data_IF_841127210575
#
_entry.id   IF_841127210575
#
_cell.length_a   1.000
_cell.length_b   1.000
_cell.length_c   1.000
_cell.angle_alpha   90.00
_cell.angle_beta   90.00
_cell.angle_gamma   90.00
#
_symmetry.space_group_name_H-M   'P 1'
#
loop_
_entity.id
_entity.type
_entity.pdbx_description
1 polymer ?
#
# COMPACT_ATOMS: atom_id res chain seq x y z
N UNK A 1 -40.79 1.38 22.33
CA UNK A 1 -40.47 2.14 20.73
C UNK A 1 -40.33 3.61 21.18
N UNK A 2 -41.16 4.40 21.39
CA UNK A 2 -41.31 5.63 21.92
C UNK A 2 -40.35 6.48 22.32
N UNK A 3 -40.43 4.96 23.88
CA UNK A 3 -39.16 6.04 24.90
C UNK A 3 -37.53 6.02 24.35
N UNK A 4 -37.18 4.81 23.64
CA UNK A 4 -35.97 4.60 22.84
C UNK A 4 -35.80 5.80 21.52
N UNK A 5 -37.01 5.88 20.77
CA UNK A 5 -36.75 6.94 19.81
C UNK A 5 -36.62 8.67 20.54
N UNK A 6 -37.28 8.78 21.07
CA UNK A 6 -37.16 10.02 22.06
C UNK A 6 -35.22 10.19 22.48
N UNK A 7 -35.21 9.08 23.33
CA UNK A 7 -33.83 8.90 24.09
C UNK A 7 -32.65 9.38 22.26
N UNK A 8 -32.69 8.56 21.47
CA UNK A 8 -32.12 8.64 20.40
C UNK A 8 -31.91 10.07 20.10
N UNK A 9 -33.57 10.71 19.92
CA UNK A 9 -33.32 11.62 19.51
C UNK A 9 -32.55 12.72 20.12
N UNK A 10 -32.90 13.15 21.20
CA UNK A 10 -31.91 13.85 22.75
C UNK A 10 -30.72 13.70 22.33
N UNK A 11 -30.49 12.09 22.63
CA UNK A 11 -28.60 11.90 21.84
C UNK A 11 -28.06 12.41 21.19
N UNK A 12 -28.35 12.20 19.74
CA UNK A 12 -28.51 12.90 18.31
C UNK A 12 -28.47 14.56 18.19
N UNK A 13 -29.47 15.30 19.44
CA UNK A 13 -29.06 16.62 19.00
C UNK A 13 -28.66 17.42 20.59
N UNK A 14 -27.97 16.38 21.51
CA UNK A 14 -26.57 16.91 22.02
C UNK A 14 -25.69 16.72 21.28
N UNK A 15 -25.26 15.39 20.86
CA UNK A 15 -24.44 15.40 19.54
C UNK A 15 -23.92 16.72 18.66
N UNK A 16 -25.00 16.90 17.66
CA UNK A 16 -24.79 17.92 17.27
C UNK A 16 -24.83 19.40 17.74
N UNK A 17 -25.11 19.28 18.85
CA UNK A 17 -24.66 20.82 19.46
C UNK A 17 -23.11 21.08 19.85
N UNK A 18 -22.86 19.78 20.14
CA UNK A 18 -21.65 19.68 21.35
C UNK A 18 -20.23 19.34 19.88
N UNK A 19 -20.81 18.75 18.68
CA UNK A 19 -20.03 18.26 17.55
C UNK A 19 -18.26 19.00 17.75
N UNK A 20 -18.71 20.07 17.43
CA UNK A 20 -17.48 21.00 16.88
C UNK A 20 -16.53 21.07 18.18
N UNK A 21 -16.90 21.04 19.47
CA UNK A 21 -16.19 21.50 20.21
C UNK A 21 -15.73 19.75 20.98
N UNK A 22 -16.72 18.78 20.62
CA UNK A 22 -15.92 17.42 21.09
C UNK A 22 -15.49 16.38 19.73
N UNK A 23 -15.12 17.10 18.70
CA UNK A 23 -14.44 16.63 17.69
C UNK A 23 -12.74 16.07 17.87
N UNK A 24 -11.82 17.12 18.32
CA UNK A 24 -10.84 16.70 18.91
C UNK A 24 -10.54 15.38 19.96
N UNK A 25 -11.89 15.42 20.82
CA UNK A 25 -11.68 14.29 21.58
C UNK A 25 -11.94 13.22 21.22
N UNK A 26 -12.89 13.16 20.07
CA UNK A 26 -13.26 12.13 19.44
C UNK A 26 -12.09 11.67 18.63
N UNK A 27 -11.98 12.21 18.00
CA UNK A 27 -10.20 11.85 16.95
C UNK A 27 -9.33 11.44 17.47
N UNK A 28 -8.93 11.97 19.14
CA UNK A 28 -8.15 11.17 20.04
C UNK A 28 -8.08 9.81 20.40
N UNK A 29 -9.34 9.67 20.66
CA UNK A 29 -9.95 8.34 21.29
C UNK A 29 -9.50 7.13 19.51
N UNK A 30 -9.49 7.88 18.54
CA UNK A 30 -9.65 6.99 16.91
C UNK A 30 -8.18 6.68 17.07
N UNK A 31 -7.27 7.09 17.50
CA UNK A 31 -5.95 7.41 17.29
C UNK A 31 -5.22 6.66 18.57
N UNK A 32 -6.03 7.32 19.92
CA UNK A 32 -5.43 5.70 21.12
C UNK A 32 -5.81 4.59 20.61
N UNK A 33 -6.48 4.28 20.29
CA UNK A 33 -7.53 2.98 19.94
C UNK A 33 -6.59 2.10 18.82
N UNK A 34 -6.24 3.15 17.63
CA UNK A 34 -5.35 2.42 16.49
C UNK A 34 -4.71 2.37 17.31
N UNK A 35 -3.64 2.89 17.58
CA UNK A 35 -2.44 2.69 18.51
C UNK A 35 -2.32 1.34 19.46
N UNK A 36 -2.97 1.07 20.21
CA UNK A 36 -3.27 0.00 21.01
C UNK A 36 -3.54 -1.74 20.67
N UNK A 37 -4.30 -1.54 18.97
CA UNK A 37 -5.50 -2.23 18.45
C UNK A 37 -4.26 -2.65 16.93
N UNK A 38 -3.41 -1.96 16.88
CA UNK A 38 -3.23 -1.92 15.38
C UNK A 38 -4.64 -1.70 14.38
N UNK A 39 -3.94 -2.10 12.89
CA UNK A 39 -4.58 -1.91 12.04
C UNK A 39 -5.47 -3.31 11.40
N UNK A 40 -6.61 -3.02 11.29
CA UNK A 40 -7.21 -4.59 10.82
C UNK A 40 -6.64 -4.60 9.72
N UNK A 41 -6.38 -4.44 8.37
CA UNK A 41 -6.11 -4.72 7.16
C UNK A 41 -5.04 -5.71 7.52
N UNK A 42 -3.53 -5.62 8.23
CA UNK A 42 -2.54 -6.11 8.36
C UNK A 42 -1.78 -6.93 9.38
N UNK A 43 -3.24 -7.02 10.19
CA UNK A 43 -2.81 -8.21 11.09
C UNK A 43 -3.65 -9.41 10.93
N UNK A 44 -2.48 -10.42 11.22
CA UNK A 44 -2.82 -12.16 11.29
C UNK A 44 -3.95 -12.40 12.38
N UNK A 45 -3.66 -11.42 13.60
CA UNK A 45 -5.17 -12.28 14.68
C UNK A 45 -5.74 -10.81 14.90
N UNK A 46 -6.51 -10.10 13.44
CA UNK A 46 -6.79 -9.01 14.30
C UNK A 46 -8.30 -9.16 15.14
N UNK A 47 -8.55 -7.36 15.79
CA UNK A 47 -9.77 -7.10 16.87
C UNK A 47 -10.88 -6.52 15.28
N UNK A 48 -11.72 -7.30 15.29
CA UNK A 48 -12.54 -6.32 13.86
C UNK A 48 -13.64 -5.46 14.46
N UNK A 49 -12.99 -5.47 15.84
CA UNK A 49 -14.15 -4.12 16.23
C UNK A 49 -13.09 -3.26 16.54
N UNK A 50 -12.35 -3.13 17.20
CA UNK A 50 -11.88 -2.21 18.04
C UNK A 50 -10.56 -1.52 17.37
N UNK A 51 -9.67 -2.75 16.34
CA UNK A 51 -8.34 -2.17 15.81
C UNK A 51 -8.85 -1.05 14.01
N UNK A 52 -8.19 -0.38 14.04
CA UNK A 52 -8.06 0.95 12.76
C UNK A 52 -9.26 -0.50 11.85
N UNK A 53 -10.17 0.37 10.61
CA UNK A 53 -11.04 0.12 9.77
C UNK A 53 -11.77 -1.33 10.49
N UNK A 54 -12.00 -1.01 11.66
CA UNK A 54 -12.46 -2.37 12.29
C UNK A 54 -14.39 -1.33 12.45
N UNK A 55 -15.14 -2.13 13.11
CA UNK A 55 -16.09 -1.86 13.30
C UNK A 55 -16.48 -0.70 14.20
N UNK A 56 -16.07 -0.01 14.71
CA UNK A 56 -15.50 1.25 15.89
C UNK A 56 -15.39 2.21 14.90
N UNK A 57 -14.63 2.13 13.98
CA UNK A 57 -14.25 3.54 12.97
C UNK A 57 -15.72 3.82 12.19
N UNK A 58 -16.04 2.67 11.51
CA UNK A 58 -17.38 2.45 10.65
C UNK A 58 -18.45 3.79 11.34
N UNK A 59 -18.20 3.50 12.74
CA UNK A 59 -19.32 3.93 13.72
C UNK A 59 -19.22 5.22 14.18
N UNK A 60 -17.96 5.39 13.84
CA UNK A 60 -17.32 7.19 14.13
C UNK A 60 -17.30 8.14 13.01
N UNK A 61 -17.72 7.11 12.20
CA UNK A 61 -17.77 7.42 10.74
C UNK A 61 -19.01 8.26 10.43
N UNK A 62 -19.69 7.39 10.86
CA UNK A 62 -21.44 7.21 10.65
C UNK A 62 -21.92 8.64 11.41
N UNK A 63 -21.18 8.76 13.05
CA UNK A 63 -21.21 9.33 14.06
C UNK A 63 -20.87 11.35 13.34
N UNK A 64 -19.76 11.40 12.85
CA UNK A 64 -19.29 12.25 12.26
C UNK A 64 -20.68 12.50 11.12
N UNK A 65 -21.17 12.37 10.03
CA UNK A 65 -21.83 12.26 9.62
C UNK A 65 -23.32 13.36 10.00
N UNK A 66 -24.20 12.33 11.03
CA UNK A 66 -25.01 12.67 11.51
C UNK A 66 -24.42 13.97 12.65
N UNK A 67 -23.82 14.43 12.75
CA UNK A 67 -23.46 15.66 13.55
C UNK A 67 -23.35 17.03 12.32
N UNK A 68 -23.67 16.74 11.17
CA UNK A 68 -23.85 17.63 9.94
C UNK A 68 -22.18 18.17 9.91
N UNK A 69 -21.16 18.03 10.28
CA UNK A 69 -20.16 18.83 9.74
C UNK A 69 -19.66 17.80 9.02
N UNK A 70 -20.16 17.18 8.37
CA UNK A 70 -19.64 16.25 6.78
C UNK A 70 -20.84 15.92 6.53
N UNK A 71 -20.65 15.57 4.81
CA UNK A 71 -21.71 14.47 4.23
C UNK A 71 -21.29 13.14 4.49
N UNK A 72 -22.24 11.96 4.32
CA UNK A 72 -22.05 10.60 4.31
C UNK A 72 -20.56 10.63 3.22
N UNK A 73 -20.21 9.64 3.42
CA UNK A 73 -18.78 9.11 2.96
C UNK A 73 -19.48 8.35 1.50
N UNK A 74 -18.93 8.66 -0.03
CA UNK A 74 -18.98 8.14 -0.96
C UNK A 74 -18.36 6.85 -0.84
N UNK A 75 -19.40 5.52 -1.45
CA UNK A 75 -18.12 4.34 -1.76
C UNK A 75 -19.04 3.22 -0.71
N UNK A 76 -18.12 2.23 -0.68
CA UNK A 76 -18.69 0.87 -0.28
C UNK A 76 -18.47 0.73 1.29
N UNK A 77 -18.36 1.40 1.97
CA UNK A 77 -18.78 2.03 3.57
C UNK A 77 -19.63 0.64 4.38
N UNK A 78 -20.79 0.94 3.65
CA UNK A 78 -21.30 0.00 4.25
C UNK A 78 -21.52 -1.48 4.00
N UNK A 79 -21.17 -1.69 2.39
CA UNK A 79 -21.03 -3.23 2.77
C UNK A 79 -19.61 -3.68 3.00
N UNK A 80 -18.54 -2.90 3.21
CA UNK A 80 -17.43 -3.38 3.98
C UNK A 80 -17.77 -3.30 5.63
N UNK A 81 -18.67 -2.55 6.37
CA UNK A 81 -19.17 -2.27 7.85
C UNK A 81 -19.97 -3.68 7.69
N UNK A 82 -21.11 -4.31 7.13
CA UNK A 82 -21.75 -5.50 7.17
C UNK A 82 -20.74 -6.67 6.73
N UNK A 83 -19.98 -6.89 5.90
CA UNK A 83 -18.85 -7.86 5.92
C UNK A 83 -18.24 -8.29 7.04
N UNK A 84 -17.69 -7.11 7.99
CA UNK A 84 -17.08 -6.91 8.86
C UNK A 84 -17.94 -7.55 9.94
N UNK A 85 -19.18 -7.50 10.23
CA UNK A 85 -20.26 -7.54 10.71
C UNK A 85 -20.94 -9.18 10.87
N UNK A 86 -20.65 -9.67 9.50
CA UNK A 86 -20.83 -11.05 9.41
C UNK A 86 -19.34 -11.77 9.32
N UNK A 87 -18.15 -11.60 9.69
CA UNK A 87 -17.50 -12.20 9.90
C UNK A 87 -17.29 -12.24 11.53
N UNK A 88 -17.82 -11.20 12.12
CA UNK A 88 -17.73 -11.35 13.62
C UNK A 88 -18.59 -12.18 14.10
N UNK A 89 -20.07 -12.21 13.09
CA UNK A 89 -21.27 -13.45 14.12
C UNK A 89 -20.71 -14.47 13.30
N UNK A 90 -20.13 -14.73 12.23
CA UNK A 90 -19.51 -16.08 12.03
C UNK A 90 -18.62 -16.61 13.26
N UNK A 91 -17.74 -15.42 13.62
CA UNK A 91 -16.52 -16.13 15.17
C UNK A 91 -17.03 -16.24 16.13
N UNK A 92 -18.80 -15.28 16.04
CA UNK A 92 -19.56 -15.85 17.53
C UNK A 92 -20.19 -16.94 17.46
N UNK A 93 -20.57 -17.34 16.68
CA UNK A 93 -20.99 -18.89 16.05
C UNK A 93 -20.23 -20.50 16.41
N UNK A 94 -18.79 -19.63 15.81
CA UNK A 94 -18.36 -20.88 15.69
C UNK A 94 -17.27 -21.10 17.27
N UNK A 95 -17.31 -19.67 17.79
CA UNK A 95 -16.71 -19.87 19.06
C UNK A 95 -17.67 -20.24 20.19
N UNK A 96 -19.10 -20.20 19.92
CA UNK A 96 -19.84 -19.76 21.12
C UNK A 96 -19.86 -18.95 22.49
N UNK A 97 -18.95 -18.10 21.53
CA UNK A 97 -18.66 -16.72 22.77
C UNK A 97 -18.57 -15.17 21.67
N UNK A 98 -18.92 -14.54 22.91
CA UNK A 98 -19.01 -13.27 22.13
C UNK A 98 -17.34 -12.44 22.15
N UNK A 99 -16.94 -12.78 21.23
CA UNK A 99 -15.42 -12.18 20.98
C UNK A 99 -15.62 -11.43 19.95
N UNK A 100 -14.82 -10.48 19.73
CA UNK A 100 -14.24 -9.56 18.47
C UNK A 100 -12.81 -9.75 17.72
N UNK A 101 -11.66 -10.73 18.58
CA UNK A 101 -11.07 -11.09 18.10
C UNK A 101 -10.60 -12.79 17.08
N UNK A 102 -10.11 -12.51 16.10
CA UNK A 102 -9.80 -13.72 15.22
C UNK A 102 -8.65 -13.89 15.45
N UNK A 103 -8.35 -14.94 15.86
CA UNK A 103 -7.79 -16.13 16.53
C UNK A 103 -7.26 -16.72 15.16
N UNK A 104 -6.00 -17.40 15.18
CA UNK A 104 -5.42 -18.14 13.43
C UNK A 104 -6.50 -19.57 14.16
N UNK A 105 -6.72 -20.33 15.15
CA UNK A 105 -6.81 -21.42 15.08
C UNK A 105 -8.46 -21.42 14.89
N UNK A 106 -8.98 -20.56 14.64
CA UNK A 106 -10.52 -20.08 14.41
C UNK A 106 -10.74 -19.69 12.90
N UNK A 107 -10.07 -19.51 12.13
CA UNK A 107 -10.38 -18.62 11.04
C UNK A 107 -10.15 -19.91 9.96
N UNK A 108 -9.96 -20.86 9.87
CA UNK A 108 -10.21 -21.79 8.78
C UNK A 108 -12.09 -22.06 8.82
N UNK A 109 -12.63 -22.36 10.04
CA UNK A 109 -13.87 -22.24 10.58
C UNK A 109 -14.90 -20.99 10.19
N UNK A 110 -14.33 -19.94 10.59
CA UNK A 110 -14.80 -18.69 10.46
C UNK A 110 -15.21 -18.48 8.77
N UNK A 111 -14.10 -18.74 7.78
CA UNK A 111 -13.20 -19.10 6.88
C UNK A 111 -15.08 -19.79 6.21
N UNK A 112 -14.79 -20.98 6.95
CA UNK A 112 -16.21 -22.10 5.77
C UNK A 112 -17.42 -21.68 6.32
N UNK A 113 -17.71 -21.19 7.11
CA UNK A 113 -18.86 -20.96 7.81
C UNK A 113 -19.52 -19.98 6.96
N UNK A 114 -18.79 -18.68 6.29
CA UNK A 114 -18.73 -17.78 5.43
C UNK A 114 -18.79 -18.11 3.73
N UNK A 115 -18.74 -19.47 3.76
CA UNK A 115 -18.34 -19.59 2.07
C UNK A 115 -17.25 -19.89 1.90
N UNK A 116 -16.15 -19.23 1.90
CA UNK A 116 -14.65 -18.78 1.23
C UNK A 116 -13.94 -20.29 1.39
N UNK A 117 -13.14 -19.81 0.29
CA UNK A 117 -12.48 -21.51 -0.16
C UNK A 117 -13.31 -22.09 -1.07
N UNK A 118 -14.47 -22.15 -1.69
CA UNK A 118 -15.31 -22.73 -2.86
C UNK A 118 -14.98 -22.07 -4.06
N UNK A 119 -14.17 -22.86 -5.16
CA UNK A 119 -14.32 -22.35 -6.42
C UNK A 119 -15.86 -22.01 -6.94
N UNK A 120 -15.97 -20.70 -7.15
CA UNK A 120 -17.42 -19.94 -7.62
C UNK A 120 -18.61 -19.57 -6.79
N UNK A 121 -18.35 -19.86 -5.53
CA UNK A 121 -19.22 -18.41 -4.81
C UNK A 121 -19.40 -16.97 -4.33
N UNK A 122 -18.24 -16.62 -4.49
CA UNK A 122 -17.30 -14.89 -4.10
C UNK A 122 -17.25 -14.63 -5.57
N UNK A 123 -17.89 -13.79 -6.24
CA UNK A 123 -17.05 -12.71 -6.92
C UNK A 123 -16.43 -11.81 -6.27
N UNK A 124 -15.14 -11.76 -6.00
CA UNK A 124 -14.72 -10.89 -5.31
C UNK A 124 -14.02 -10.49 -6.98
N UNK A 125 -14.16 -9.52 -7.25
CA UNK A 125 -13.71 -8.62 -8.78
C UNK A 125 -11.92 -8.91 -8.82
N UNK A 126 -11.85 -10.16 -9.52
CA UNK A 126 -10.51 -10.67 -9.74
C UNK A 126 -10.73 -11.49 -11.02
N UNK A 127 -11.22 -11.43 -12.26
CA UNK A 127 -10.84 -11.85 -13.47
C UNK A 127 -10.05 -11.95 -13.49
N UNK A 128 -9.08 -13.25 -13.90
CA UNK A 128 -7.70 -13.37 -14.44
C UNK A 128 -8.40 -15.07 -15.38
N UNK A 129 -7.96 -15.07 -16.76
CA UNK A 129 -8.57 -15.90 -17.60
C UNK A 129 -7.61 -16.94 -16.95
N UNK A 130 -7.09 -17.71 -16.25
CA UNK A 130 -6.25 -18.61 -16.16
C UNK A 130 -6.34 -19.90 -15.12
N UNK A 131 -7.50 -20.77 -14.87
CA UNK A 131 -7.35 -21.79 -13.74
C UNK A 131 -7.52 -21.09 -12.25
N UNK A 132 -8.22 -21.76 -11.58
CA UNK A 132 -9.14 -21.80 -10.35
C UNK A 132 -7.99 -21.42 -9.66
N UNK A 133 -7.24 -20.22 -8.72
CA UNK A 133 -6.78 -20.71 -7.54
C UNK A 133 -7.22 -21.32 -6.44
N UNK A 134 -6.21 -22.44 -5.99
CA UNK A 134 -6.69 -23.28 -4.97
C UNK A 134 -6.37 -21.81 -3.59
N UNK A 135 -6.87 -21.31 -3.44
CA UNK A 135 -6.98 -19.94 -1.87
C UNK A 135 -6.99 -20.76 -1.06
N UNK A 136 -6.07 -20.76 0.24
CA UNK A 136 -6.70 -21.25 1.53
C UNK A 136 -7.56 -20.61 2.14
N UNK A 137 -8.44 -20.82 2.69
CA UNK A 137 -10.21 -20.40 2.96
C UNK A 137 -9.91 -19.01 4.20
N UNK A 138 -8.71 -19.66 4.74
CA UNK A 138 -8.97 -18.75 6.12
C UNK A 138 -7.57 -17.23 5.29
N UNK A 139 -7.04 -17.39 3.88
CA UNK A 139 -6.23 -16.54 3.57
C UNK A 139 -7.04 -15.36 2.94
N UNK A 140 -8.33 -16.06 1.94
CA UNK A 140 -9.43 -15.15 1.87
C UNK A 140 -10.14 -14.55 2.31
N UNK A 141 -10.21 -15.18 3.91
CA UNK A 141 -10.69 -14.40 5.04
C UNK A 141 -10.44 -13.15 5.20
N UNK A 142 -8.84 -13.94 5.50
CA UNK A 142 -8.30 -12.62 6.12
C UNK A 142 -7.79 -11.24 4.67
N UNK A 143 -8.08 -11.53 3.17
CA UNK A 143 -8.16 -10.72 2.51
C UNK A 143 -9.17 -10.21 2.62
N UNK A 144 -10.57 -10.58 2.78
CA UNK A 144 -11.63 -9.84 2.23
C UNK A 144 -11.94 -8.92 3.86
N UNK A 145 -11.56 -9.11 4.67
CA UNK A 145 -11.85 -8.52 6.13
C UNK A 145 -10.78 -7.03 5.97
N UNK A 146 -8.96 -7.40 5.53
CA UNK A 146 -8.18 -6.40 5.05
C UNK A 146 -9.01 -5.52 3.96
N UNK A 147 -9.27 -6.07 3.38
CA UNK A 147 -9.95 -4.85 1.94
C UNK A 147 -11.32 -4.39 1.95
N UNK A 148 -12.26 -4.81 3.30
CA UNK A 148 -13.40 -4.28 4.11
C UNK A 148 -12.65 -2.84 5.41
N UNK A 149 -11.65 -3.29 6.32
CA UNK A 149 -10.84 -2.56 6.57
C UNK A 149 -10.36 -1.48 5.97
N UNK A 150 -9.87 -1.34 4.68
CA UNK A 150 -8.69 -0.60 4.00
C UNK A 150 -9.96 0.61 3.72
N UNK A 151 -11.54 -0.02 3.06
CA UNK A 151 -12.28 1.02 2.40
C UNK A 151 -12.95 2.09 4.00
N UNK A 152 -13.28 0.99 4.97
CA UNK A 152 -13.71 1.73 6.27
C UNK A 152 -12.60 2.81 6.55
N UNK A 153 -11.00 2.32 7.02
CA UNK A 153 -10.03 3.33 7.04
C UNK A 153 -10.23 4.56 6.52
N UNK A 154 -10.25 4.03 4.98
CA UNK A 154 -10.47 5.97 3.97
C UNK A 154 -11.73 5.84 3.98
N UNK A 155 -12.95 5.53 3.92
CA UNK A 155 -13.90 6.52 4.35
C UNK A 155 -13.77 7.36 5.94
N UNK A 156 -13.49 6.97 6.47
CA UNK A 156 -12.91 7.32 7.67
C UNK A 156 -12.41 8.48 7.57
N UNK A 157 -10.89 8.40 7.68
CA UNK A 157 -9.79 9.67 6.92
C UNK A 157 -10.46 10.77 5.83
N UNK A 158 -11.49 10.78 5.19
CA UNK A 158 -11.90 11.33 4.00
C UNK A 158 -13.29 12.13 4.62
N UNK A 159 -13.91 11.48 6.00
CA UNK A 159 -14.69 11.97 6.75
C UNK A 159 -14.04 12.72 7.59
N UNK A 160 -13.14 12.72 8.14
CA UNK A 160 -12.10 13.53 9.68
C UNK A 160 -11.67 14.61 8.63
N UNK A 161 -11.48 14.21 7.22
CA UNK A 161 -10.93 15.69 7.10
C UNK A 161 -11.69 16.76 6.59
N UNK A 162 -13.20 16.39 6.34
CA UNK A 162 -14.14 17.23 5.56
C UNK A 162 -14.49 17.40 6.84
N UNK A 163 -14.31 16.67 8.10
CA UNK A 163 -15.18 17.29 9.48
C UNK A 163 -14.18 18.56 10.21
N UNK A 164 -12.69 18.19 9.73
CA UNK A 164 -11.99 19.38 10.25
C UNK A 164 -11.86 20.68 9.88
N UNK A 165 -12.17 20.88 8.45
CA UNK A 165 -12.13 21.58 7.32
C UNK A 165 -13.48 22.58 7.69
N UNK A 166 -14.84 21.54 7.81
CA UNK A 166 -15.90 22.61 8.26
C UNK A 166 -16.01 23.11 9.80
N UNK A 167 -14.68 22.84 10.80
CA UNK A 167 -14.67 22.89 12.18
C UNK A 167 -13.36 24.56 11.46
N UNK A 168 -12.94 24.18 10.33
CA UNK A 168 -11.97 25.35 10.40
C UNK A 168 -12.38 27.13 9.99
N UNK A 169 -11.30 28.04 10.64
CA UNK A 169 -12.36 29.14 10.12
C UNK A 169 -11.74 29.65 8.38
N UNK A 170 -13.44 30.03 8.00
CA UNK A 170 -13.45 30.69 7.01
C UNK A 170 -11.64 31.23 5.99
N UNK A 171 -11.31 31.01 5.15
CA UNK A 171 -10.49 31.68 4.60
C UNK A 171 -11.20 32.78 3.31
N UNK A 172 -10.72 33.76 3.92
CA UNK A 172 -11.19 35.10 3.26
C UNK A 172 -11.22 35.66 1.65
N UNK A 173 -11.13 34.91 0.78
CA UNK A 173 -10.63 34.91 -0.26
C UNK A 173 -11.08 36.28 -1.40
N UNK A 174 -10.42 37.22 -0.99
CA UNK A 174 -10.97 38.35 -2.07
C UNK A 174 -11.21 38.31 -3.50
N UNK A 175 -12.51 38.41 -4.27
CA UNK A 175 -12.59 38.05 -5.48
C UNK A 175 -11.50 39.17 -6.41
N UNK A 176 -10.85 38.29 -7.20
CA UNK A 176 -9.91 39.07 -8.05
C UNK A 176 -10.99 39.59 -9.00
N UNK A 177 -10.47 41.30 -9.23
CA UNK A 177 -11.79 42.16 -10.18
C UNK A 177 -10.42 42.04 -11.24
N UNK A 178 -11.54 41.80 -12.20
CA UNK A 178 -10.95 42.01 -13.71
C UNK A 178 -11.82 42.76 -14.68
N UNK A 179 -11.29 44.11 -15.41
CA UNK A 179 -12.37 45.26 -15.95
C UNK A 179 -13.32 45.78 -15.25
N UNK A 180 -13.35 45.82 -13.30
CA UNK A 180 -14.62 46.18 -13.38
C UNK A 180 -15.81 44.55 -12.64
N UNK A 181 -15.30 43.95 -13.28
CA UNK A 181 -16.54 42.51 -12.99
C UNK A 181 -15.33 41.12 -12.11
N UNK A 182 -16.36 40.68 -11.15
CA UNK A 182 -15.55 39.73 -10.22
C UNK A 182 -15.49 38.49 -11.58
N UNK A 183 -14.55 38.11 -11.06
CA UNK A 183 -13.53 36.99 -12.08
C UNK A 183 -14.26 35.41 -11.52
N UNK A 184 -15.28 34.45 -12.01
CA UNK A 184 -15.06 33.54 -11.31
C UNK A 184 -14.08 32.69 -9.98
N UNK A 185 -13.86 32.27 -8.96
CA UNK A 185 -13.49 31.43 -8.42
C UNK A 185 -12.65 30.25 -9.48
N UNK A 186 -11.16 30.66 -9.91
CA UNK A 186 -10.50 29.36 -10.42
C UNK A 186 -9.86 28.61 -9.14
N UNK A 187 -9.67 27.72 -9.03
CA UNK A 187 -9.13 26.46 -8.64
C UNK A 187 -7.44 26.60 -8.61
N UNK A 188 -6.54 26.77 -7.62
CA UNK A 188 -5.35 26.97 -8.12
C UNK A 188 -5.14 25.77 -8.83
N UNK A 189 -4.46 25.68 -9.76
CA UNK A 189 -3.64 24.67 -11.08
C UNK A 189 -2.36 24.26 -10.00
N UNK A 190 -2.06 22.87 -10.31
CA UNK A 190 -1.62 21.62 -9.98
C UNK A 190 -0.83 21.30 -11.15
N UNK A 191 -1.34 22.16 -12.21
CA UNK A 191 -0.82 21.76 -13.68
C UNK A 191 -1.40 20.29 -14.15
N UNK A 192 -1.20 20.80 -15.60
CA UNK A 192 -1.41 19.51 -16.23
C UNK A 192 -2.90 18.60 -16.62
N UNK A 193 -3.88 19.24 -16.05
CA UNK A 193 -5.44 18.33 -16.31
C UNK A 193 -5.51 18.53 -14.01
N UNK A 194 -4.36 19.15 -13.51
CA UNK A 194 -5.23 18.89 -11.92
C UNK A 194 -5.33 19.84 -11.14
N UNK A 195 -5.75 20.50 -10.29
CA UNK A 195 -5.80 21.13 -9.43
C UNK A 195 -6.16 21.21 -7.99
N UNK A 196 -6.01 22.02 -7.14
CA UNK A 196 -6.46 21.71 -5.33
C UNK A 196 -7.68 22.04 -5.32
N UNK A 197 -8.77 21.41 -4.66
CA UNK A 197 -9.87 22.24 -4.38
C UNK A 197 -9.94 21.61 -2.51
N UNK A 198 -10.10 22.57 -1.72
CA UNK A 198 -9.94 22.05 -0.67
C UNK A 198 -8.86 21.14 0.22
N UNK A 199 -7.61 21.77 -0.37
CA UNK A 199 -6.80 20.83 0.28
C UNK A 199 -6.93 18.96 -0.13
N UNK A 200 -7.65 18.82 -1.56
CA UNK A 200 -7.61 17.30 -1.82
C UNK A 200 -7.16 18.20 -3.42
N UNK A 201 -6.59 17.48 -4.06
CA UNK A 201 -6.28 17.22 -5.60
C UNK A 201 -7.75 16.93 -6.25
N UNK A 202 -7.72 17.96 -7.37
CA UNK A 202 -9.59 17.55 -8.15
C UNK A 202 -8.90 17.60 -9.70
N UNK A 203 -9.66 16.88 -10.42
CA UNK A 203 -9.22 17.40 -11.79
C UNK A 203 -9.76 18.13 -12.37
N UNK A 204 -9.10 19.29 -13.09
CA UNK A 204 -9.21 20.61 -13.30
C UNK A 204 -10.11 20.46 -14.81
N UNK A 205 -11.06 21.62 -15.07
CA UNK A 205 -11.99 21.58 -15.91
C UNK A 205 -11.49 21.02 -17.63
N UNK A 206 -10.12 21.50 -18.17
CA UNK A 206 -9.54 20.69 -19.14
C UNK A 206 -9.16 19.26 -18.93
N UNK A 207 -9.03 18.56 -17.98
CA UNK A 207 -8.59 17.34 -17.76
C UNK A 207 -9.78 16.09 -18.41
N UNK A 208 -8.80 15.55 -19.25
CA UNK A 208 -10.02 14.33 -19.89
C UNK A 208 -9.01 13.08 -19.22
N UNK A 209 -9.93 12.47 -18.13
CA UNK A 209 -9.12 11.18 -17.71
C UNK A 209 -9.46 9.62 -19.15
N UNK A 210 -10.26 9.98 -20.16
CA UNK A 210 -10.41 8.93 -21.15
C UNK A 210 -9.57 9.34 -22.32
N UNK A 211 -9.14 10.31 -22.68
CA UNK A 211 -8.12 10.47 -23.24
C UNK A 211 -6.51 10.64 -22.85
N UNK A 212 -6.32 10.65 -21.53
CA UNK A 212 -5.26 10.90 -21.51
C UNK A 212 -4.44 9.58 -20.42
N UNK A 213 -3.83 8.80 -21.16
CA UNK A 213 -3.37 7.65 -20.47
C UNK A 213 -2.24 8.37 -19.32
N UNK A 214 -2.21 9.10 -18.99
CA UNK A 214 -0.69 9.69 -18.06
C UNK A 214 -1.14 10.41 -16.79
N UNK A 215 -2.61 10.36 -16.78
CA UNK A 215 -3.65 11.42 -16.30
C UNK A 215 -3.27 10.91 -14.55
N UNK A 216 -3.22 8.95 -14.78
CA UNK A 216 -3.32 8.82 -12.73
C UNK A 216 -2.08 8.77 -12.52
N UNK A 217 -0.73 8.29 -13.56
CA UNK A 217 0.51 8.46 -12.89
C UNK A 217 1.22 10.01 -12.42
N UNK A 218 0.68 10.98 -13.25
CA UNK A 218 0.35 12.41 -12.78
C UNK A 218 0.17 12.73 -11.63
N UNK A 219 -1.52 12.18 -11.19
CA UNK A 219 -2.09 12.71 -10.59
C UNK A 219 -1.51 11.45 -8.89
N UNK A 220 -0.66 10.88 -9.00
CA UNK A 220 -0.12 10.08 -8.20
C UNK A 220 1.51 10.71 -8.16
N UNK A 221 1.78 11.55 -8.97
CA UNK A 221 2.91 11.74 -8.59
C UNK A 221 3.05 13.04 -7.95
N UNK A 222 2.07 14.16 -8.42
CA UNK A 222 1.39 15.23 -7.61
C UNK A 222 1.25 14.91 -6.25
N UNK A 223 0.45 14.19 -5.80
CA UNK A 223 0.01 14.03 -4.68
C UNK A 223 0.91 13.80 -3.56
N UNK A 224 1.84 13.04 -4.04
CA UNK A 224 3.13 12.12 -3.45
C UNK A 224 4.05 13.41 -2.98
N UNK A 225 4.15 14.31 -4.14
CA UNK A 225 5.23 15.55 -4.01
C UNK A 225 4.43 16.40 -3.22
N UNK A 226 3.15 16.78 -3.35
CA UNK A 226 2.53 18.02 -2.41
C UNK A 226 1.97 17.57 -1.13
N UNK A 227 1.90 16.08 -1.07
CA UNK A 227 1.14 15.67 0.17
C UNK A 227 -0.35 15.76 0.26
N UNK A 228 -1.00 16.32 -0.58
CA UNK A 228 -2.23 16.23 -0.49
C UNK A 228 -3.08 15.01 -1.10
N UNK A 229 -4.51 14.65 -0.32
CA UNK A 229 -4.64 13.43 -0.69
C UNK A 229 -5.30 13.50 -2.05
N UNK A 230 -5.90 12.69 -2.67
CA UNK A 230 -6.78 12.63 -3.90
C UNK A 230 -8.54 12.70 -3.70
N UNK A 231 -9.00 13.67 -3.99
CA UNK A 231 -10.61 13.50 -3.61
C UNK A 231 -11.64 11.97 -4.35
N UNK A 232 -12.07 11.64 -3.45
CA UNK A 232 -13.10 10.48 -3.74
C UNK A 232 -13.26 10.42 -5.50
N UNK A 233 -13.98 11.91 -5.89
CA UNK A 233 -14.83 11.90 -7.37
C UNK A 233 -13.41 11.62 -8.33
N UNK A 234 -11.96 12.37 -8.26
CA UNK A 234 -10.71 12.31 -8.39
C UNK A 234 -10.52 10.93 -8.89
N UNK A 235 -10.47 9.96 -7.84
CA UNK A 235 -9.87 8.49 -7.58
C UNK A 235 -11.00 7.67 -8.49
N UNK A 236 -12.66 8.18 -8.43
CA UNK A 236 -13.57 7.26 -9.34
C UNK A 236 -13.09 7.38 -10.80
N UNK A 237 -12.32 8.86 -11.12
CA UNK A 237 -12.13 9.21 -12.59
C UNK A 237 -11.27 8.67 -13.30
N UNK A 238 -10.02 8.53 -12.18
CA UNK A 238 -8.58 8.26 -12.92
C UNK A 238 -8.77 6.77 -13.04
N UNK A 239 -9.61 5.77 -12.12
CA UNK A 239 -10.23 4.14 -12.02
C UNK A 239 -10.36 4.02 -13.85
N UNK A 240 -11.01 5.31 -14.10
CA UNK A 240 -11.88 5.15 -15.85
C UNK A 240 -10.56 5.76 -16.69
N UNK A 241 -9.75 5.96 -16.66
CA UNK A 241 -8.78 6.85 -17.54
C UNK A 241 -7.78 5.66 -18.44
N UNK A 242 -7.56 6.19 -19.43
CA UNK A 242 -6.62 5.44 -20.29
C UNK A 242 -6.08 4.55 -20.39
N UNK A 243 -5.58 3.28 -20.65
CA UNK A 243 -5.10 2.54 -20.81
C UNK A 243 -3.22 3.37 -20.76
N UNK A 244 -2.29 3.11 -19.99
CA UNK A 244 -1.38 3.58 -20.66
C UNK A 244 -0.71 2.65 -21.82
N UNK A 245 -0.31 3.05 -23.15
CA UNK A 245 0.26 2.66 -23.95
C UNK A 245 1.17 1.49 -23.08
N UNK A 246 1.64 0.10 -23.95
CA UNK A 246 2.52 -0.96 -24.01
C UNK A 246 3.14 -1.19 -24.99
N UNK A 247 4.63 -0.93 -25.04
CA UNK A 247 5.32 -0.80 -23.79
C UNK A 247 4.99 0.57 -23.11
N UNK A 248 5.45 0.47 -21.79
CA UNK A 248 5.09 2.12 -21.40
C UNK A 248 6.10 3.47 -21.97
N UNK A 249 5.02 4.69 -22.27
CA UNK A 249 6.14 5.73 -22.89
C UNK A 249 7.40 5.96 -21.82
N UNK A 250 8.06 6.23 -22.50
CA UNK A 250 9.19 7.05 -20.65
C UNK A 250 8.73 8.29 -20.25
N UNK A 251 8.27 9.55 -20.07
CA UNK A 251 7.09 9.70 -19.66
C UNK A 251 6.32 8.66 -18.47
N UNK A 252 5.65 7.98 -18.72
CA UNK A 252 5.12 7.20 -17.72
C UNK A 252 6.21 6.56 -16.83
N UNK A 253 6.98 5.85 -17.19
CA UNK A 253 7.96 5.29 -16.05
C UNK A 253 8.63 6.14 -15.10
N UNK A 254 8.88 7.47 -15.93
CA UNK A 254 9.16 8.50 -14.64
C UNK A 254 8.41 8.79 -13.45
N UNK A 255 7.18 9.10 -14.18
CA UNK A 255 6.02 9.44 -13.25
C UNK A 255 6.01 7.82 -12.14
N UNK A 256 6.33 7.13 -12.72
CA UNK A 256 6.32 5.56 -11.76
C UNK A 256 7.25 5.57 -11.03
N UNK A 257 8.34 5.91 -11.13
CA UNK A 257 9.96 6.26 -10.38
C UNK A 257 9.56 7.41 -9.48
N UNK A 258 9.31 8.42 -9.77
CA UNK A 258 8.75 9.77 -8.97
C UNK A 258 8.11 9.07 -7.86
N UNK A 259 6.70 8.34 -7.91
CA UNK A 259 5.87 8.15 -6.75
C UNK A 259 6.54 7.23 -6.01
N UNK A 260 7.47 5.95 -6.65
CA UNK A 260 7.99 5.02 -6.09
C UNK A 260 8.90 6.05 -5.36
N UNK A 261 10.14 6.87 -5.74
CA UNK A 261 10.77 7.38 -4.96
C UNK A 261 10.85 8.49 -4.05
N UNK A 262 9.49 8.55 -3.53
CA UNK A 262 8.69 9.42 -2.89
C UNK A 262 8.74 9.50 -1.35
N UNK A 263 9.64 7.94 -1.31
CA UNK A 263 9.78 7.72 0.50
C UNK A 263 8.13 7.45 0.92
N UNK A 264 7.91 7.58 2.24
CA UNK A 264 6.89 7.56 2.95
C UNK A 264 5.49 8.22 2.23
N UNK A 265 6.10 9.05 1.85
CA UNK A 265 4.66 10.07 1.18
C UNK A 265 3.75 9.08 0.11
N UNK A 266 4.44 8.92 -0.83
CA UNK A 266 4.07 7.89 -1.57
C UNK A 266 2.71 6.81 -0.88
N UNK A 267 2.81 6.51 0.51
CA UNK A 267 1.97 5.51 0.79
C UNK A 267 0.91 5.13 1.21
N UNK A 268 0.07 6.66 1.63
CA UNK A 268 -1.23 6.96 1.62
C UNK A 268 -1.78 7.18 -0.12
N UNK A 269 -0.75 7.69 -0.94
CA UNK A 269 -1.49 8.24 -2.38
C UNK A 269 -1.70 6.53 -3.64
N UNK A 270 -0.43 5.51 -2.81
CA UNK A 270 -0.86 4.33 -3.19
C UNK A 270 -2.37 3.61 -2.97
N UNK A 271 -2.06 3.39 -1.77
CA UNK A 271 -3.61 2.52 -1.46
C UNK A 271 -4.38 3.65 -1.48
N UNK A 272 -4.81 4.66 -1.83
CA UNK A 272 -6.63 5.13 -2.22
C UNK A 272 -6.39 4.93 -3.99
N UNK A 273 -5.03 4.70 -4.82
CA UNK A 273 -5.54 4.34 -5.97
C UNK A 273 -5.64 2.70 -6.16
N UNK A 274 -5.03 1.77 -5.23
CA UNK A 274 -5.34 0.76 -5.18
C UNK A 274 -6.21 0.36 -5.17
N UNK A 275 -7.20 0.98 -3.48
CA UNK A 275 -8.21 0.90 -3.79
C UNK A 275 -9.78 1.47 -4.21
N UNK A 276 -9.53 2.68 -5.45
CA UNK A 276 -10.04 2.93 -6.41
C UNK A 276 -10.03 1.59 -7.84
N UNK A 277 -8.67 0.82 -7.48
CA UNK A 277 -8.61 -0.03 -8.96
C UNK A 277 -7.50 0.13 -9.91
N UNK A 278 -6.85 1.29 -9.59
CA UNK A 278 -5.91 1.81 -10.58
C UNK A 278 -4.68 1.21 -11.03
N UNK A 279 -4.42 0.65 -9.48
CA UNK A 279 -3.06 -0.05 -9.47
C UNK A 279 -3.31 -1.43 -10.29
N UNK A 280 -4.15 -2.12 -10.20
CA UNK A 280 -4.56 -3.55 -10.86
C UNK A 280 -4.43 -3.26 -12.28
N UNK A 281 -4.90 -2.24 -12.92
CA UNK A 281 -5.31 -1.77 -14.03
C UNK A 281 -3.80 -1.22 -14.59
N UNK A 282 -2.92 -1.00 -13.82
CA UNK A 282 -1.18 -0.48 -14.38
C UNK A 282 -0.83 -2.30 -14.40
N UNK A 283 -1.12 -3.27 -13.61
CA UNK A 283 0.02 -4.11 -13.03
C UNK A 283 -1.06 -5.27 -12.75
N UNK A 284 -1.46 -5.50 -13.52
CA UNK A 284 -2.48 -6.90 -13.22
C UNK A 284 -2.37 -8.47 -12.43
N UNK A 285 -0.85 -7.91 -12.64
CA UNK A 285 -0.43 -9.00 -11.55
C UNK A 285 -0.53 -8.91 -10.16
N UNK A 286 -0.75 -7.64 -9.55
CA UNK A 286 -0.48 -6.97 -8.33
C UNK A 286 -2.18 -7.99 -7.72
N UNK A 287 -3.28 -8.30 -8.77
CA UNK A 287 -4.51 -9.11 -8.30
C UNK A 287 -3.93 -10.14 -7.16
N UNK A 288 -2.62 -10.52 -7.60
CA UNK A 288 -2.40 -11.95 -7.15
C UNK A 288 -1.77 -11.71 -5.70
N UNK A 289 -1.32 -10.29 -5.13
CA UNK A 289 -0.37 -10.06 -4.02
C UNK A 289 -1.57 -9.05 -3.04
N UNK A 290 -2.81 -9.19 -3.93
CA UNK A 290 -3.37 -7.76 -3.28
C UNK A 290 -4.12 -7.99 -1.75
N UNK A 291 -4.07 -7.59 -0.71
CA UNK A 291 -4.77 -7.83 0.59
C UNK A 291 -4.09 -9.56 1.06
N UNK A 292 -2.69 -9.82 0.70
CA UNK A 292 -2.80 -11.19 0.57
C UNK A 292 -1.91 -11.06 2.22
N UNK A 293 -2.64 -12.33 3.09
CA UNK A 293 -1.78 -12.09 4.38
C UNK A 293 -0.36 -12.91 4.21
N UNK A 294 0.90 -12.35 5.42
CA UNK A 294 1.49 -12.76 5.45
C UNK A 294 1.67 -13.75 6.85
N UNK A 295 1.68 -15.44 6.24
CA UNK A 295 1.65 -16.18 7.86
C UNK A 295 3.00 -15.93 8.91
N UNK A 296 4.13 -14.94 8.85
CA UNK A 296 5.46 -15.08 8.98
C UNK A 296 5.38 -13.79 10.34
N UNK A 297 5.41 -13.92 11.64
CA UNK A 297 5.43 -13.03 12.68
C UNK A 297 6.65 -11.96 12.79
N UNK A 298 7.13 -11.82 11.42
CA UNK A 298 8.14 -10.82 10.87
C UNK A 298 7.98 -10.00 10.06
N UNK A 299 6.52 -10.10 9.50
CA UNK A 299 6.10 -9.17 8.35
C UNK A 299 4.96 -8.55 9.08
N UNK A 300 5.24 -7.38 9.59
CA UNK A 300 3.67 -6.16 9.85
C UNK A 300 2.67 -6.34 8.77
N UNK A 301 2.99 -6.50 7.42
CA UNK A 301 2.07 -6.16 6.74
C UNK A 301 1.19 -6.90 5.58
N UNK A 302 -0.03 -7.10 5.06
CA UNK A 302 0.25 -7.64 3.90
C UNK A 302 1.02 -7.96 3.05
N UNK A 303 1.07 -8.54 1.54
CA UNK A 303 2.16 -8.56 0.18
C UNK A 303 2.02 -7.30 -0.13
N UNK A 304 1.03 -6.94 -0.21
CA UNK A 304 1.02 -5.77 -1.53
C UNK A 304 1.53 -4.64 -0.44
N UNK A 305 1.17 -4.57 0.65
CA UNK A 305 1.62 -3.61 1.48
C UNK A 305 2.88 -3.32 1.82
N UNK A 306 3.52 -4.44 1.79
CA UNK A 306 4.87 -4.74 2.39
C UNK A 306 5.29 -3.89 1.06
N UNK A 307 4.90 -4.26 -0.28
CA UNK A 307 6.15 -3.81 -1.28
C UNK A 307 5.84 -2.40 -1.48
N UNK A 308 5.04 -1.62 -1.35
CA UNK A 308 4.80 -0.60 -1.22
C UNK A 308 5.71 0.22 -0.01
N UNK A 309 5.78 -0.57 0.82
CA UNK A 309 6.76 -0.62 1.80
C UNK A 309 8.15 -0.22 2.25
N UNK A 310 8.29 -1.47 1.10
CA UNK A 310 10.10 -1.81 0.42
C UNK A 310 10.51 -0.59 -0.29
N UNK A 311 9.96 -0.37 -1.36
CA UNK A 311 9.93 0.77 -2.07
C UNK A 311 10.21 2.28 -1.31
N UNK A 312 9.55 2.42 -0.22
CA UNK A 312 9.39 3.65 0.17
C UNK A 312 10.57 3.57 1.42
N UNK A 313 11.25 2.71 1.50
CA UNK A 313 12.46 2.66 2.28
C UNK A 313 13.66 3.24 1.77
N UNK A 314 13.35 2.67 0.04
CA UNK A 314 15.03 2.59 -0.64
C UNK A 314 15.62 4.36 -0.43
N UNK A 315 15.08 5.08 -0.82
CA UNK A 315 15.73 6.57 -0.29
C UNK A 315 16.54 6.59 0.67
N UNK A 316 16.30 5.77 1.96
CA UNK A 316 17.07 5.92 3.31
C UNK A 316 18.07 4.71 3.17
N UNK A 317 18.15 4.15 2.21
CA UNK A 317 18.88 2.74 2.51
C UNK A 317 20.35 3.60 1.88
N UNK A 318 20.69 4.41 1.53
CA UNK A 318 21.81 5.01 0.89
C UNK A 318 23.34 4.51 1.53
N UNK A 319 24.32 4.54 0.46
CA UNK A 319 25.22 3.78 1.32
C UNK A 319 26.39 4.76 0.73
N UNK A 320 27.23 5.26 1.47
CA UNK A 320 28.39 6.17 1.34
C UNK A 320 28.97 5.75 0.48
N UNK A 321 29.02 6.66 -0.79
CA UNK A 321 30.07 5.77 -2.00
C UNK A 321 31.82 5.29 -1.29
N UNK A 322 32.36 6.07 -0.16
CA UNK A 322 33.77 4.92 0.34
C UNK A 322 33.50 3.97 0.77
N UNK A 323 32.23 3.21 0.82
CA UNK A 323 31.92 1.78 1.52
C UNK A 323 31.62 0.70 0.04
N UNK A 324 31.29 0.87 -1.29
CA UNK A 324 30.81 1.07 -2.27
C UNK A 324 32.44 0.35 -2.87
N UNK A 325 32.13 -0.89 -3.53
CA UNK A 325 33.22 -1.39 -4.64
C UNK A 325 33.86 -0.20 -5.50
N UNK A 326 35.29 0.23 -5.68
CA UNK A 326 35.66 0.78 -6.38
C UNK A 326 34.56 2.16 -7.50
N UNK A 327 34.66 3.45 -7.02
CA UNK A 327 34.05 3.84 -7.64
C UNK A 327 34.32 5.21 -8.69
N UNK A 328 34.25 4.52 -10.09
CA UNK A 328 34.65 4.60 -10.97
C UNK A 328 33.14 4.08 -11.89
N UNK A 329 32.53 3.83 -11.36
CA UNK A 329 30.82 3.18 -12.40
C UNK A 329 29.88 4.47 -12.86
N UNK A 330 28.92 4.39 -13.29
CA UNK A 330 27.85 4.88 -13.66
C UNK A 330 27.26 5.43 -12.30
N UNK A 331 26.10 6.56 -12.69
CA UNK A 331 25.25 6.88 -11.28
C UNK A 331 24.54 5.96 -10.63
N UNK A 332 24.08 5.64 -9.52
CA UNK A 332 23.56 4.73 -8.89
C UNK A 332 22.27 4.46 -9.50
N UNK A 333 22.27 3.54 -10.01
CA UNK A 333 20.80 2.86 -10.63
C UNK A 333 19.58 2.33 -9.96
N UNK A 334 19.20 4.12 -8.93
CA UNK A 334 18.28 3.34 -8.29
C UNK A 334 16.62 3.63 -8.19
N UNK A 335 16.84 4.06 -9.89
CA UNK A 335 15.42 3.60 -10.61
C UNK A 335 15.23 2.04 -10.84
N UNK A 336 16.38 1.27 -10.72
CA UNK A 336 16.06 -0.47 -10.87
C UNK A 336 16.02 -0.94 -9.62
N UNK A 337 16.28 -0.12 -8.43
CA UNK A 337 16.65 -0.72 -7.23
C UNK A 337 14.79 -0.20 -6.56
N UNK A 338 14.55 0.81 -7.37
CA UNK A 338 12.92 1.17 -6.72
C UNK A 338 11.86 -0.20 -7.50
N UNK A 339 12.43 0.00 -8.34
CA UNK A 339 11.37 -1.74 -9.48
C UNK A 339 11.32 -2.80 -8.55
N UNK A 340 12.53 -2.80 -8.33
CA UNK A 340 13.46 -4.42 -7.75
C UNK A 340 12.34 -4.75 -6.34
N UNK A 341 12.41 -3.06 -5.74
CA UNK A 341 12.20 -3.44 -4.65
C UNK A 341 10.64 -3.17 -4.39
N UNK A 342 9.40 -2.73 -4.98
CA UNK A 342 8.66 -2.92 -5.52
C UNK A 342 7.61 -4.13 -5.89
N UNK A 343 8.71 -5.22 -6.54
CA UNK A 343 8.39 -6.44 -7.19
C UNK A 343 8.97 -7.45 -6.95
N UNK A 344 9.57 -7.32 -5.84
CA UNK A 344 10.61 -8.64 -5.34
C UNK A 344 9.61 -9.81 -4.67
N UNK A 345 8.28 -9.39 -3.87
CA UNK A 345 8.01 -10.64 -3.73
C UNK A 345 6.39 -10.53 -4.34
N UNK A 346 6.32 -9.91 -5.80
CA UNK A 346 5.19 -10.67 -6.36
C UNK A 346 4.80 -12.05 -6.89
N UNK A 347 6.00 -12.66 -6.30
CA UNK A 347 5.91 -14.71 -6.58
C UNK A 347 5.54 -15.05 -5.11
N UNK A 348 4.96 -14.38 -4.37
CA UNK A 348 4.05 -15.36 -3.22
C UNK A 348 2.41 -15.25 -3.72
N UNK A 349 2.60 -15.88 -4.73
CA UNK A 349 1.17 -16.58 -5.20
C UNK A 349 0.88 -17.61 -4.58
N UNK A 350 -0.70 -17.74 -4.44
CA UNK A 350 -1.10 -19.52 -4.20
C UNK A 350 -0.30 -20.59 -4.89
N UNK A 351 0.33 -21.63 -4.18
CA UNK A 351 0.58 -22.72 -4.51
C UNK A 351 1.97 -22.49 -4.54
N UNK A 352 2.87 -21.18 -4.88
CA UNK A 352 4.36 -20.88 -5.26
C UNK A 352 5.25 -21.44 -3.91
N UNK A 353 6.10 -22.27 -4.26
CA UNK A 353 6.66 -22.96 -3.04
C UNK A 353 7.62 -22.30 -3.14
N UNK A 354 9.03 -21.85 -4.33
CA UNK A 354 9.83 -20.70 -4.75
C UNK A 354 9.32 -19.32 -5.02
N UNK A 355 8.89 -18.66 -3.84
CA UNK A 355 8.08 -16.92 -4.59
C UNK A 355 9.78 -15.97 -5.08
N UNK A 356 11.07 -16.43 -4.95
CA UNK A 356 11.91 -15.86 -5.46
C UNK A 356 12.23 -16.26 -7.25
N UNK A 357 11.76 -17.16 -7.83
CA UNK A 357 11.93 -17.70 -8.76
C UNK A 357 10.53 -17.35 -9.51
N UNK A 358 9.27 -17.69 -8.97
CA UNK A 358 8.37 -17.13 -9.06
C UNK A 358 8.34 -15.83 -9.87
N UNK A 359 8.25 -15.25 -8.70
CA UNK A 359 8.36 -13.84 -9.13
C UNK A 359 9.70 -13.30 -10.10
N UNK A 360 10.89 -13.67 -10.53
CA UNK A 360 11.25 -13.32 -11.30
C UNK A 360 10.71 -14.07 -12.52
N UNK A 361 10.03 -14.70 -13.05
CA UNK A 361 8.97 -15.09 -14.03
C UNK A 361 7.87 -14.85 -14.20
N UNK A 362 7.65 -13.88 -12.79
CA UNK A 362 5.95 -12.91 -13.56
C UNK A 362 6.75 -11.74 -13.84
N UNK A 363 7.96 -11.13 -13.06
CA UNK A 363 8.79 -9.54 -13.25
C UNK A 363 8.56 -9.54 -14.70
N UNK A 364 9.49 -10.30 -15.61
CA UNK A 364 10.57 -10.29 -16.74
C UNK A 364 9.44 -9.64 -17.93
N UNK A 365 7.96 -10.34 -18.31
CA UNK A 365 6.92 -9.88 -18.99
C UNK A 365 6.52 -8.62 -18.61
N UNK A 366 6.84 -8.59 -17.63
CA UNK A 366 6.00 -6.97 -16.60
C UNK A 366 6.84 -5.82 -17.49
N UNK A 367 7.88 -6.38 -17.01
CA UNK A 367 9.48 -5.33 -17.33
C UNK A 367 9.26 -5.04 -18.63
N UNK A 368 8.89 -6.23 -19.75
CA UNK A 368 8.63 -5.65 -20.86
C UNK A 368 7.47 -4.79 -21.47
N UNK A 369 6.37 -4.98 -20.91
CA UNK A 369 5.27 -3.98 -20.60
C UNK A 369 5.43 -2.89 -20.18
N UNK A 370 6.66 -2.72 -19.08
CA UNK A 370 7.05 -1.14 -19.08
C UNK A 370 7.55 -0.79 -19.43
N UNK A 371 8.57 -1.70 -20.97
CA UNK A 371 9.60 -1.28 -21.68
C UNK A 371 10.78 -0.79 -21.33
N UNK A 372 11.12 -1.56 -20.46
CA UNK A 372 12.74 -1.74 -19.61
C UNK A 372 14.01 -1.83 -21.02
N UNK A 373 14.83 -1.69 -21.43
CA UNK A 373 15.86 -2.11 -22.14
C UNK A 373 16.23 -3.51 -21.72
N UNK A 374 16.64 -4.36 -22.22
CA UNK A 374 16.50 -6.00 -21.78
C UNK A 374 17.65 -6.04 -20.97
N UNK A 375 19.03 -5.51 -21.13
CA UNK A 375 20.07 -5.11 -19.76
C UNK A 375 19.35 -4.73 -18.38
N UNK A 376 18.64 -3.79 -18.50
CA UNK A 376 17.87 -3.50 -17.13
C UNK A 376 17.02 -3.84 -16.25
N UNK A 377 16.23 -4.66 -17.20
CA UNK A 377 14.86 -5.55 -17.12
C UNK A 377 16.31 -7.36 -16.30
N UNK A 378 16.76 -7.19 -17.37
CA UNK A 378 18.00 -8.45 -16.88
C UNK A 378 18.42 -8.01 -15.19
N UNK A 379 18.88 -7.14 -15.00
CA UNK A 379 19.27 -6.56 -13.55
C UNK A 379 18.08 -6.75 -12.47
N UNK A 380 17.25 -6.25 -12.91
CA UNK A 380 15.75 -6.07 -11.83
C UNK A 380 15.46 -7.12 -11.74
N UNK A 381 15.08 -8.36 -12.55
CA UNK A 381 14.95 -9.65 -12.36
C UNK A 381 15.81 -10.59 -11.92
N UNK A 382 16.91 -10.43 -11.97
CA UNK A 382 17.84 -11.06 -11.24
C UNK A 382 17.78 -10.59 -9.48
N UNK A 383 18.09 -9.28 -9.41
CA UNK A 383 17.64 -8.73 -7.98
C UNK A 383 16.35 -9.01 -7.43
N UNK A 384 15.05 -9.41 -8.45
CA UNK A 384 13.89 -10.52 -7.91
C UNK A 384 14.21 -11.60 -7.39
N UNK A 385 15.17 -12.27 -8.29
CA UNK A 385 15.51 -13.66 -8.23
C UNK A 385 16.04 -14.04 -6.98
N UNK A 386 17.13 -13.06 -6.19
CA UNK A 386 18.13 -13.21 -5.24
C UNK A 386 17.72 -12.30 -4.12
N UNK A 387 16.45 -11.58 -4.13
CA UNK A 387 16.32 -10.67 -2.42
C UNK A 387 15.88 -11.51 -1.42
N UNK A 388 16.52 -12.93 -1.38
CA UNK A 388 16.90 -13.71 -0.08
C UNK A 388 17.87 -14.23 -0.08
N UNK A 389 18.83 -13.35 -1.13
CA UNK A 389 20.46 -14.48 -1.21
C UNK A 389 21.40 -14.15 0.21
N UNK A 390 21.45 -12.41 0.11
CA UNK A 390 22.32 -12.07 1.13
C UNK A 390 21.92 -12.21 2.78
N UNK A 391 20.13 -12.02 2.86
CA UNK A 391 19.92 -12.36 3.95
C UNK A 391 19.57 -13.70 4.90
N UNK A 392 19.33 -14.70 3.95
CA UNK A 392 19.93 -16.16 3.74
C UNK A 392 21.49 -16.63 4.62
N UNK A 393 22.17 -16.46 3.77
CA UNK A 393 23.94 -16.32 3.70
C UNK A 393 24.29 -15.80 4.57
N UNK A 394 24.20 -14.40 5.13
CA UNK A 394 24.65 -13.92 6.23
C UNK A 394 24.30 -14.29 7.73
N UNK A 395 23.07 -15.23 8.21
CA UNK A 395 22.35 -16.11 9.00
C UNK A 395 22.72 -17.38 9.26
N UNK A 396 23.06 -17.90 8.06
CA UNK A 396 22.83 -20.16 8.23
C UNK A 396 24.35 -19.96 7.64
N UNK A 397 25.22 -19.47 6.99
CA UNK A 397 26.68 -19.94 6.36
C UNK A 397 27.96 -19.68 7.45
N UNK A 398 29.05 -20.30 7.24
CA UNK A 398 29.79 -19.63 7.79
C UNK A 398 30.70 -17.99 6.94
N UNK A 399 30.42 -17.23 7.27
CA UNK A 399 31.16 -15.85 6.57
C UNK A 399 32.40 -16.21 6.08
N UNK A 400 33.34 -16.98 6.86
CA UNK A 400 34.71 -16.90 6.37
C UNK A 400 35.48 -18.05 5.49
N UNK A 401 34.35 -19.01 5.09
CA UNK A 401 34.62 -19.46 3.94
C UNK A 401 34.79 -18.68 2.65
N UNK A 402 35.98 -18.78 2.15
CA UNK A 402 35.97 -18.28 0.37
C UNK A 402 35.06 -19.21 -0.32
N UNK A 403 34.61 -20.13 -0.28
CA UNK A 403 33.59 -20.16 -1.20
C UNK A 403 32.31 -19.75 -1.01
N UNK A 404 32.18 -19.34 -0.04
CA UNK A 404 30.84 -18.92 0.59
C UNK A 404 30.76 -17.09 -0.36
N UNK A 405 31.70 -16.62 -0.27
CA UNK A 405 32.28 -15.46 -1.02
C UNK A 405 31.89 -15.55 -2.49
N UNK A 406 32.76 -16.44 -2.87
CA UNK A 406 32.99 -17.02 -4.73
C UNK A 406 31.09 -17.34 -4.91
N UNK A 407 30.75 -18.05 -4.17
CA UNK A 407 29.47 -18.39 -4.73
C UNK A 407 28.33 -17.73 -4.63
N UNK A 408 28.36 -16.21 -3.74
CA UNK A 408 27.59 -15.34 -3.80
C UNK A 408 27.96 -14.10 -5.22
N UNK A 409 29.26 -14.27 -5.40
CA UNK A 409 29.87 -13.86 -6.11
C UNK A 409 29.37 -13.82 -7.79
N UNK A 410 29.32 -15.40 -7.92
CA UNK A 410 28.38 -16.03 -9.41
C UNK A 410 27.07 -15.75 -8.89
N UNK A 411 26.25 -15.62 -8.06
CA UNK A 411 24.98 -16.09 -8.42
C UNK A 411 24.73 -14.29 -8.22
N UNK A 412 24.97 -13.22 -8.39
CA UNK A 412 25.11 -12.09 -8.56
C UNK A 412 26.02 -11.91 -10.20
N UNK A 413 26.60 -12.95 -10.81
CA UNK A 413 26.82 -12.69 -12.01
C UNK A 413 28.10 -11.91 -12.61
N UNK A 414 28.92 -12.27 -11.00
CA UNK A 414 30.16 -11.22 -10.52
C UNK A 414 29.79 -9.82 -11.50
N UNK A 415 28.53 -9.13 -11.17
CA UNK A 415 28.49 -7.84 -11.36
C UNK A 415 28.57 -7.15 -9.82
N UNK A 416 29.54 -6.15 -9.82
CA UNK A 416 29.17 -5.05 -8.11
C UNK A 416 28.57 -4.16 -8.32
N UNK A 417 27.74 -4.04 -9.30
CA UNK A 417 26.22 -3.29 -9.02
C UNK A 417 25.83 -3.79 -8.68
N UNK A 418 25.30 -5.06 -9.32
CA UNK A 418 23.72 -5.45 -8.94
C UNK A 418 24.24 -6.13 -6.79
N UNK A 419 25.42 -6.59 -6.76
CA UNK A 419 25.70 -6.76 -5.14
C UNK A 419 25.61 -5.75 -4.49
N UNK A 420 25.89 -4.39 -4.91
CA UNK A 420 25.20 -3.32 -4.49
C UNK A 420 23.38 -3.31 -4.13
N UNK A 421 22.96 -3.05 -5.09
CA UNK A 421 21.71 -2.75 -5.32
C UNK A 421 21.21 -3.94 -4.15
N UNK A 422 21.42 -5.06 -4.73
CA UNK A 422 20.92 -6.52 -3.64
C UNK A 422 21.31 -6.22 -1.95
N UNK A 423 22.33 -5.73 -1.78
CA UNK A 423 22.32 -5.23 -0.37
C UNK A 423 21.46 -4.32 -0.14
N UNK A 424 21.46 -3.47 -0.84
CA UNK A 424 20.15 -2.21 -0.44
C UNK A 424 18.79 -2.65 -0.21
N UNK A 425 18.93 -3.14 -1.38
CA UNK A 425 17.01 -4.03 -1.54
C UNK A 425 17.39 -5.09 0.16
N UNK A 426 17.78 -5.72 -0.03
CA UNK A 426 18.17 -6.47 1.49
C UNK A 426 17.59 -5.56 2.55
N UNK A 427 18.17 -4.05 2.87
CA UNK A 427 18.17 -3.47 4.15
C UNK A 427 16.99 -2.64 4.50
N UNK A 428 16.48 -2.51 3.15
CA UNK A 428 14.97 -2.10 2.33
C UNK A 428 13.91 -3.01 2.76
N UNK A 429 13.82 -4.12 2.18
CA UNK A 429 12.75 -5.02 2.84
C UNK A 429 12.80 -5.52 4.21
N UNK A 430 13.67 -5.79 4.89
CA UNK A 430 14.10 -6.37 6.16
C UNK A 430 13.85 -4.68 6.91
N UNK A 431 13.77 -3.82 6.76
CA UNK A 431 13.23 -2.64 6.93
C UNK A 431 11.57 -2.23 7.15
N UNK A 432 11.09 -2.95 6.29
CA UNK A 432 9.46 -2.71 6.00
C UNK A 432 9.01 -3.95 6.10
N UNK A 433 9.06 -5.09 6.94
CA UNK A 433 9.48 -6.06 6.98
C UNK A 433 8.87 -5.79 8.95
N UNK A 434 10.02 -5.35 9.37
CA UNK A 434 9.46 -4.66 10.73
C UNK A 434 10.91 -4.47 11.48
N UNK A 435 10.66 -3.88 12.97
CA UNK A 435 12.22 -3.77 13.72
C UNK A 435 12.87 -4.58 13.83
N UNK A 436 11.97 -5.63 14.40
CA UNK A 436 12.50 -7.10 14.50
C UNK A 436 13.75 -7.73 13.05
N UNK A 437 13.21 -7.47 12.26
CA UNK A 437 13.25 -8.23 10.97
C UNK A 437 14.96 -7.44 10.90
N UNK A 438 15.24 -6.02 10.72
CA UNK A 438 16.72 -5.70 10.61
C UNK A 438 17.37 -5.10 12.30
N UNK A 439 17.85 -5.65 12.54
CA UNK A 439 18.42 -5.92 13.60
C UNK A 439 19.94 -5.38 13.67
N UNK A 440 20.72 -4.34 14.51
CA UNK A 440 22.18 -4.40 14.53
C UNK A 440 22.86 -5.33 13.93
N UNK A 441 22.58 -6.56 14.65
CA UNK A 441 23.66 -7.78 14.53
C UNK A 441 23.06 -8.25 13.22
N UNK A 442 22.03 -8.34 12.77
CA UNK A 442 21.97 -8.60 11.35
C UNK A 442 22.34 -7.88 10.44
N UNK A 443 22.45 -6.26 10.22
CA UNK A 443 23.03 -5.50 9.82
C UNK A 443 24.33 -5.79 9.39
N UNK A 444 24.94 -5.68 10.52
CA UNK A 444 26.69 -6.28 10.71
C UNK A 444 26.79 -7.62 10.31
N UNK A 445 26.07 -8.78 10.06
CA UNK A 445 26.39 -9.66 9.05
C UNK A 445 26.14 -9.64 7.65
N UNK A 446 25.29 -8.87 7.42
CA UNK A 446 25.01 -8.86 6.11
C UNK A 446 26.37 -7.80 5.55
N UNK A 447 27.07 -6.88 6.46
CA UNK A 447 27.93 -5.57 5.73
C UNK A 447 28.94 -6.56 5.78
N UNK A 448 29.21 -7.47 6.67
CA UNK A 448 30.44 -8.68 6.64
C UNK A 448 30.33 -9.36 5.22
N UNK A 449 29.26 -10.11 4.88
CA UNK A 449 28.99 -10.71 3.87
C UNK A 449 29.50 -9.90 2.41
N UNK A 450 28.53 -8.78 2.22
CA UNK A 450 28.65 -7.70 1.35
C UNK A 450 30.38 -7.26 0.88
N UNK A 451 31.51 -6.82 2.10
CA UNK A 451 32.36 -6.86 1.93
C UNK A 451 33.59 -7.63 1.44
N UNK A 452 32.96 -9.31 2.24
CA UNK A 452 33.48 -10.10 1.67
C UNK A 452 33.42 -10.55 0.29
N UNK A 453 32.35 -10.43 -0.32
CA UNK A 453 31.98 -10.97 -1.42
C UNK A 453 32.58 -9.63 -2.66
N UNK A 454 32.26 -8.50 -2.16
CA UNK A 454 32.78 -6.99 -3.50
C UNK A 454 34.94 -7.43 -3.37
N UNK A 455 35.39 -7.90 -2.22
CA UNK A 455 36.61 -8.30 -2.15
C UNK A 455 36.63 -9.31 -3.10
N UNK A 456 36.15 -10.55 -3.27
CA UNK A 456 36.54 -11.87 -4.17
C UNK A 456 35.78 -10.95 -5.84
N UNK A 457 35.14 -10.34 -5.90
CA UNK A 457 34.42 -9.40 -7.26
C UNK A 457 36.31 -8.73 -7.81
N UNK A 458 36.33 -8.11 -6.58
CA UNK A 458 37.86 -7.61 -7.28
C UNK A 458 38.74 -8.30 -7.62
N UNK A 459 39.06 -9.64 -7.54
CA UNK A 459 39.82 -10.38 -7.40
C UNK A 459 39.96 -10.68 -9.65
N UNK A 460 41.05 -10.87 -10.30
CA UNK A 460 41.25 -11.29 -11.77
C UNK A 460 40.30 -11.93 -12.24
#
# INVERSE_FOLDING_TARGET
>A
AALAQAAAGAVLADWRRAARRRLPELLASVGERAARAGELAYLVEPDLKEARGGLRDAVVARALTASWLTDRPHGDLDDAYAHLLDVRDALTLVTGRRTTRLLLSEQDDVARLLGLGHPGRHEVVAVTAAGAAVTDAADDLLASAAQAARVISAALDATVRRARRATARPRFVRPLMVRGRPTPPRLPSLGEGLAEHDGEIVLAGDADPVADPLLALRAAATAARSGLPLSPVTLTSLAQAAPVPEPWPAPARALLLEVLGAGPAQVPVWEALDLAGVVTRWFPEWAAVRNRPQRNPLHRFTVDRHLVETAARVPATRVPATRMPAAGGPAPREDLLLLAAFFHDLGKVPGGHDHAATGARIVRPLLDRLGLPPADRDTVVLLVRHHLLLPAVATRRNLADPAVAAWVADAVERRPDVLALLRRLTEADARAAGPQAWTSWRAGLVETLFTRVAAELALP
#
